data_IF_734645467273
#
_entry.id   IF_734645467273
#
_cell.length_a   1.000
_cell.length_b   1.000
_cell.length_c   1.000
_cell.angle_alpha   90.00
_cell.angle_beta   90.00
_cell.angle_gamma   90.00
#
_symmetry.space_group_name_H-M   'P 1'
#
loop_
_entity.id
_entity.type
_entity.pdbx_description
1 polymer ?
#
# COMPACT_ATOMS: atom_id res chain seq x y z
N UNK A 1 -49.94 5.87 3.96
CA UNK A 1 -48.42 4.96 4.21
C UNK A 1 -47.71 5.13 2.59
N UNK A 2 -47.17 5.98 2.16
CA UNK A 2 -46.67 6.41 0.92
C UNK A 2 -45.96 7.71 0.81
N UNK A 3 -45.08 8.53 1.80
CA UNK A 3 -44.89 10.01 1.70
C UNK A 3 -43.84 9.85 2.81
N UNK A 4 -42.91 8.94 2.76
CA UNK A 4 -41.52 8.86 4.18
C UNK A 4 -40.36 8.66 3.29
N UNK A 5 -40.07 8.35 2.08
CA UNK A 5 -39.27 7.37 1.39
C UNK A 5 -38.30 8.44 0.67
N UNK A 6 -38.56 9.53 0.71
CA UNK A 6 -37.76 10.61 -0.56
C UNK A 6 -37.18 11.29 0.70
N UNK A 7 -37.49 12.16 1.92
CA UNK A 7 -36.77 12.76 2.85
C UNK A 7 -35.43 11.62 3.02
N UNK A 8 -35.38 10.37 2.94
CA UNK A 8 -34.17 9.69 3.71
C UNK A 8 -33.45 9.35 2.58
N UNK A 9 -33.85 9.67 1.31
CA UNK A 9 -33.08 9.37 -0.06
C UNK A 9 -32.16 10.99 -0.29
N UNK A 10 -33.05 11.76 0.31
CA UNK A 10 -31.71 12.67 -0.07
C UNK A 10 -31.03 13.24 1.14
N UNK A 11 -31.29 13.28 2.42
CA UNK A 11 -30.54 12.48 3.25
C UNK A 11 -29.32 11.93 3.39
N UNK A 12 -28.99 10.83 2.67
CA UNK A 12 -27.87 10.35 2.17
C UNK A 12 -27.70 10.60 1.04
N UNK A 13 -27.89 11.15 0.42
CA UNK A 13 -27.17 11.62 -0.68
C UNK A 13 -26.20 13.04 -0.13
N UNK A 14 -26.88 13.83 0.84
CA UNK A 14 -26.36 15.03 1.40
C UNK A 14 -25.21 14.73 2.27
N UNK A 15 -25.34 12.99 3.01
CA UNK A 15 -24.32 12.98 3.76
C UNK A 15 -23.19 12.09 3.16
N UNK A 16 -23.22 11.44 1.42
CA UNK A 16 -22.40 10.77 0.76
C UNK A 16 -22.03 11.87 0.39
N UNK A 17 -22.18 13.22 0.10
CA UNK A 17 -21.48 14.16 -0.84
C UNK A 17 -20.60 14.68 0.44
N UNK A 18 -21.02 14.93 1.57
CA UNK A 18 -20.27 15.38 2.91
C UNK A 18 -18.33 14.84 2.88
N UNK A 19 -18.77 13.45 2.71
CA UNK A 19 -18.03 12.38 2.40
C UNK A 19 -16.64 12.63 1.13
N UNK A 20 -17.26 13.21 0.64
CA UNK A 20 -16.23 12.99 -0.75
C UNK A 20 -14.93 14.05 -0.99
N UNK A 21 -13.75 12.97 -1.16
CA UNK A 21 -12.31 13.82 -0.45
C UNK A 21 -12.18 15.53 -1.52
N UNK A 22 -13.09 15.28 -2.45
CA UNK A 22 -12.80 16.67 -3.31
C UNK A 22 -13.70 17.43 -2.51
N UNK A 23 -14.76 17.94 -1.63
CA UNK A 23 -15.50 18.15 -0.79
C UNK A 23 -14.62 18.69 0.65
N UNK A 24 -13.94 17.54 1.13
CA UNK A 24 -12.80 17.55 1.91
C UNK A 24 -11.95 18.37 1.97
N UNK A 25 -10.96 18.45 0.31
CA UNK A 25 -9.90 19.07 -0.26
C UNK A 25 -10.66 20.41 -0.20
N UNK A 26 -12.06 20.71 -0.97
CA UNK A 26 -11.94 21.98 -0.93
C UNK A 26 -12.24 22.94 0.60
N UNK A 27 -12.91 22.25 1.79
CA UNK A 27 -12.77 22.84 2.94
C UNK A 27 -11.84 22.67 3.33
N UNK A 28 -10.57 22.13 3.51
CA UNK A 28 -9.43 22.70 4.01
C UNK A 28 -8.61 23.86 3.35
N UNK A 29 -8.61 24.12 1.88
CA UNK A 29 -8.20 25.45 1.08
C UNK A 29 -8.82 25.86 1.23
N UNK A 30 -10.10 26.36 2.27
CA UNK A 30 -11.10 27.54 2.46
C UNK A 30 -10.29 28.04 4.05
N UNK A 31 -9.79 26.97 4.26
CA UNK A 31 -8.71 27.50 5.85
C UNK A 31 -9.55 27.51 6.62
N UNK A 32 -10.34 25.89 7.02
CA UNK A 32 -10.65 25.60 8.61
C UNK A 32 -10.06 26.05 9.49
N UNK A 33 -10.30 26.79 10.56
CA UNK A 33 -9.71 26.96 11.41
C UNK A 33 -9.57 25.90 12.66
N UNK A 34 -10.24 24.96 12.79
CA UNK A 34 -10.27 23.80 13.92
C UNK A 34 -9.47 22.96 14.20
N UNK A 35 -9.23 23.44 15.43
CA UNK A 35 -7.66 23.13 15.51
C UNK A 35 -8.50 20.90 15.89
N UNK A 36 -7.79 20.40 15.62
CA UNK A 36 -8.16 18.89 15.50
C UNK A 36 -7.48 18.36 17.55
N UNK A 37 -6.41 19.49 17.96
CA UNK A 37 -6.20 18.99 18.89
C UNK A 37 -5.11 17.79 19.24
N UNK A 38 -5.10 17.74 20.64
CA UNK A 38 -3.83 16.21 20.76
C UNK A 38 -4.68 15.09 20.42
N UNK A 39 -6.31 14.83 20.14
CA UNK A 39 -6.93 13.82 19.78
C UNK A 39 -6.72 13.19 18.12
N UNK A 40 -5.99 14.03 17.44
CA UNK A 40 -5.18 13.85 16.21
C UNK A 40 -3.78 12.88 15.90
N UNK A 41 -3.90 11.98 16.68
CA UNK A 41 -2.72 10.87 16.21
C UNK A 41 -1.99 10.71 14.76
N UNK A 42 -2.42 11.40 14.18
CA UNK A 42 -1.46 10.96 12.69
C UNK A 42 -1.06 11.93 12.84
N UNK A 43 -1.49 13.30 12.55
CA UNK A 43 -0.65 14.74 12.33
C UNK A 43 -0.63 15.83 13.40
N UNK A 44 -1.14 15.23 14.67
CA UNK A 44 -1.33 16.17 15.95
C UNK A 44 -1.86 18.03 15.49
N UNK A 45 -3.10 17.87 14.52
CA UNK A 45 -3.51 19.05 14.80
C UNK A 45 -3.16 19.72 13.24
N UNK A 46 -2.27 19.48 12.52
CA UNK A 46 -1.43 20.26 11.40
C UNK A 46 -2.27 19.93 10.02
N UNK A 47 -3.03 21.02 10.48
CA UNK A 47 -4.76 21.33 9.26
C UNK A 47 -3.64 21.33 7.37
N UNK A 48 -2.75 21.53 7.67
CA UNK A 48 -2.19 21.38 6.11
C UNK A 48 -1.48 20.06 5.63
N UNK A 49 -1.21 19.17 6.56
CA UNK A 49 -0.73 17.86 6.31
C UNK A 49 -1.61 16.72 6.29
N UNK A 50 -3.00 17.49 6.75
CA UNK A 50 -4.17 16.88 6.36
C UNK A 50 -4.70 17.66 5.09
N UNK A 51 -4.64 18.30 4.36
CA UNK A 51 -4.80 19.10 3.09
C UNK A 51 -3.82 18.37 2.41
N UNK A 52 -2.81 18.16 2.64
CA UNK A 52 -1.90 17.33 1.91
C UNK A 52 -2.18 15.33 1.21
N UNK A 53 -2.00 15.62 2.54
CA UNK A 53 -2.71 14.19 2.73
C UNK A 53 -4.17 13.47 1.95
N UNK A 54 -5.13 14.47 2.10
CA UNK A 54 -6.50 14.24 1.75
C UNK A 54 -6.26 14.27 -0.09
N UNK A 55 -5.49 15.01 -0.41
CA UNK A 55 -4.89 15.74 -1.81
C UNK A 55 -4.32 14.55 -2.78
N UNK A 56 -3.32 14.04 -1.80
CA UNK A 56 -2.16 12.79 -2.27
C UNK A 56 -3.28 11.21 -2.23
N UNK A 57 -4.46 11.28 -1.32
CA UNK A 57 -5.42 10.28 -1.34
C UNK A 57 -6.17 9.87 -2.49
N UNK A 58 -6.59 11.37 -3.49
CA UNK A 58 -7.30 12.13 -4.45
C UNK A 58 -6.50 11.10 -5.79
N UNK A 59 -5.27 11.81 -5.48
CA UNK A 59 -4.10 10.86 -6.33
C UNK A 59 -4.43 9.62 -6.68
N UNK A 60 -4.11 8.72 -5.48
CA UNK A 60 -4.33 6.92 -4.90
C UNK A 60 -5.72 6.54 -5.41
N UNK A 61 -6.71 7.13 -5.06
CA UNK A 61 -8.05 6.95 -5.36
C UNK A 61 -8.16 6.99 -7.45
N UNK A 62 -8.11 8.20 -7.77
CA UNK A 62 -8.11 8.11 -9.38
C UNK A 62 -7.14 7.23 -10.24
N UNK A 63 -6.10 6.85 -9.60
CA UNK A 63 -5.14 5.71 -10.27
C UNK A 63 -5.92 4.52 -10.28
N UNK A 64 -6.88 4.41 -8.71
CA UNK A 64 -7.24 2.45 -8.37
C UNK A 64 -8.21 2.92 -9.56
N UNK A 65 -9.29 3.90 -10.44
CA UNK A 65 -10.11 3.60 -11.45
C UNK A 65 -9.43 3.79 -12.79
N UNK A 66 -8.66 3.83 -13.11
CA UNK A 66 -7.93 4.56 -14.13
C UNK A 66 -8.17 3.48 -15.37
N UNK A 67 -8.13 2.17 -14.74
CA UNK A 67 -8.63 1.60 -16.34
C UNK A 67 -10.36 1.37 -16.53
N UNK A 68 -11.01 1.74 -15.75
CA UNK A 68 -12.45 1.39 -15.48
C UNK A 68 -13.15 3.12 -15.92
N UNK A 69 -12.22 3.96 -15.33
CA UNK A 69 -12.77 5.31 -15.46
C UNK A 69 -11.63 6.28 -15.67
N UNK A 70 -10.95 6.58 -16.98
CA UNK A 70 -9.67 6.96 -17.19
C UNK A 70 -10.27 8.65 -17.45
N UNK A 71 -11.42 9.03 -17.91
CA UNK A 71 -11.67 10.50 -18.12
C UNK A 71 -12.24 11.34 -16.50
N UNK A 72 -12.77 10.45 -15.50
CA UNK A 72 -12.90 11.01 -14.24
C UNK A 72 -11.55 10.64 -13.77
N UNK A 73 -10.33 10.04 -13.85
CA UNK A 73 -9.07 9.62 -13.18
C UNK A 73 -8.30 10.73 -13.53
N UNK A 74 -8.14 10.93 -14.88
CA UNK A 74 -7.42 11.90 -15.89
C UNK A 74 -7.75 13.35 -15.14
N UNK A 75 -9.25 14.06 -14.69
CA UNK A 75 -9.75 14.94 -15.13
C UNK A 75 -9.19 15.05 -13.72
N UNK A 76 -8.86 14.52 -12.37
CA UNK A 76 -8.92 14.15 -10.76
C UNK A 76 -7.60 14.17 -10.84
N UNK A 77 -6.52 13.86 -12.05
CA UNK A 77 -4.80 13.76 -11.49
C UNK A 77 -4.67 15.41 -12.01
N UNK A 78 -5.06 16.25 -13.47
CA UNK A 78 -5.21 16.83 -13.62
C UNK A 78 -5.25 18.28 -13.15
N UNK A 79 -6.28 18.49 -12.53
CA UNK A 79 -6.61 19.26 -11.20
C UNK A 79 -6.14 19.77 -9.94
N UNK A 80 -5.63 18.12 -9.50
CA UNK A 80 -4.64 18.06 -7.89
C UNK A 80 -3.24 18.65 -8.90
N UNK A 81 -2.96 18.31 -9.53
CA UNK A 81 -1.59 18.40 -10.00
C UNK A 81 -1.59 20.19 -10.88
N UNK A 82 -2.44 20.66 -11.61
CA UNK A 82 -2.62 21.72 -12.19
C UNK A 82 -2.40 23.16 -11.29
N UNK A 83 -2.99 22.39 -9.90
CA UNK A 83 -2.52 23.52 -9.02
C UNK A 83 -2.77 23.06 -7.17
N UNK A 84 -1.21 23.08 -7.17
CA UNK A 84 -0.59 22.21 -6.33
C UNK A 84 -0.40 23.52 -4.79
N UNK A 85 -0.72 25.42 -5.36
CA UNK A 85 -1.33 25.70 -4.30
C UNK A 85 -2.71 25.86 -3.68
N UNK A 86 -3.59 25.02 -4.51
CA UNK A 86 -4.58 25.08 -4.09
C UNK A 86 -4.94 23.63 -3.52
N UNK A 87 -4.02 22.59 -4.07
CA UNK A 87 -4.49 21.63 -4.08
C UNK A 87 -2.83 20.64 -3.40
N UNK A 88 -2.24 21.19 -2.28
CA UNK A 88 -0.92 20.81 -2.05
C UNK A 88 -1.08 19.18 -2.24
N UNK A 89 0.00 18.15 -2.41
CA UNK A 89 0.18 16.76 -2.04
C UNK A 89 1.27 16.94 -0.78
N UNK A 90 1.25 15.60 -0.60
CA UNK A 90 2.65 15.41 0.58
C UNK A 90 4.26 15.66 -0.89
N UNK A 91 4.97 16.30 -0.06
CA UNK A 91 6.27 16.74 -0.73
C UNK A 91 7.38 16.41 0.53
N UNK A 92 7.43 15.82 1.35
CA UNK A 92 8.15 15.32 2.41
C UNK A 92 8.19 13.79 3.39
N UNK A 93 9.33 13.44 3.65
CA UNK A 93 8.77 12.34 4.92
C UNK A 93 8.27 12.57 6.11
N UNK A 94 7.92 13.97 6.22
CA UNK A 94 7.49 15.08 7.30
C UNK A 94 6.26 14.49 6.43
N UNK A 95 5.68 14.69 6.32
CA UNK A 95 4.37 14.33 5.60
C UNK A 95 3.94 13.10 5.33
N UNK A 96 4.79 11.71 5.97
CA UNK A 96 4.06 10.66 6.17
C UNK A 96 2.82 9.89 6.98
N UNK A 97 2.13 9.83 6.45
CA UNK A 97 0.42 9.55 7.55
C UNK A 97 1.23 7.95 8.13
N UNK A 98 1.80 8.30 9.24
CA UNK A 98 1.89 7.10 10.42
C UNK A 98 1.46 7.34 11.70
N UNK A 99 0.58 6.16 12.07
CA UNK A 99 0.08 6.10 13.56
C UNK A 99 1.38 5.68 14.10
N UNK A 100 1.90 6.20 15.01
CA UNK A 100 3.03 6.03 16.27
C UNK A 100 1.90 5.44 17.26
N UNK A 101 2.56 4.03 17.88
CA UNK A 101 2.28 3.26 18.40
C UNK A 101 2.88 3.98 20.10
N UNK A 102 2.52 3.55 21.21
CA UNK A 102 3.10 3.93 22.75
C UNK A 102 4.35 3.13 22.94
N UNK A 103 3.84 1.81 22.91
CA UNK A 103 5.07 0.96 23.03
C UNK A 103 5.46 1.22 24.59
N UNK A 104 4.62 1.55 25.48
CA UNK A 104 5.30 1.08 26.43
C UNK A 104 3.86 0.75 27.46
N UNK A 105 2.62 0.32 26.72
CA UNK A 105 1.94 -0.38 27.80
C UNK A 105 1.18 -1.52 26.86
N UNK A 106 1.40 -2.55 27.50
CA UNK A 106 0.70 -3.83 26.39
C UNK A 106 -0.44 -3.76 26.03
N UNK A 107 -1.47 -2.71 25.69
CA UNK A 107 -2.78 -2.88 25.04
C UNK A 107 -2.03 -1.87 23.64
N UNK A 108 -0.62 -1.36 24.04
CA UNK A 108 -0.77 -0.71 23.12
C UNK A 108 1.01 -0.41 21.69
N UNK A 109 1.06 -1.71 21.91
CA UNK A 109 2.43 -2.04 21.59
C UNK A 109 1.78 -2.41 19.94
N UNK A 110 2.99 -1.88 19.00
CA UNK A 110 2.51 -2.66 17.72
C UNK A 110 2.44 -3.79 17.39
N UNK A 111 1.16 -4.11 16.65
CA UNK A 111 0.89 -5.56 16.56
C UNK A 111 1.11 -6.55 16.37
N UNK A 112 2.95 -5.70 15.06
CA UNK A 112 3.85 -6.63 14.05
C UNK A 112 5.01 -7.32 15.16
N UNK A 113 5.37 -5.93 15.83
CA UNK A 113 6.34 -5.98 16.70
C UNK A 113 6.04 -7.03 18.91
N UNK A 114 4.66 -6.75 18.64
CA UNK A 114 4.56 -7.64 20.50
C UNK A 114 3.99 -8.96 19.57
N UNK A 115 3.42 -9.53 18.09
CA UNK A 115 3.19 -10.51 17.48
C UNK A 115 5.03 -11.14 17.54
N UNK A 116 5.62 -11.01 16.95
CA UNK A 116 7.20 -11.33 17.32
C UNK A 116 7.79 -11.95 18.60
N UNK A 117 7.55 -10.52 19.73
CA UNK A 117 8.55 -10.71 20.68
C UNK A 117 7.50 -12.01 21.27
N UNK A 118 6.65 -12.55 21.27
CA UNK A 118 5.90 -13.41 21.60
C UNK A 118 6.11 -14.91 20.91
N UNK A 119 6.25 -14.79 19.07
CA UNK A 119 6.77 -15.87 18.54
C UNK A 119 7.97 -15.86 17.24
N UNK A 120 9.05 -15.54 18.41
CA UNK A 120 10.45 -15.13 17.19
C UNK A 120 10.94 -16.15 16.75
N UNK A 121 9.81 -17.33 16.25
CA UNK A 121 10.65 -18.08 15.34
C UNK A 121 9.54 -18.81 14.28
N UNK A 122 8.61 -18.01 14.26
CA UNK A 122 7.25 -18.49 13.42
C UNK A 122 7.40 -17.16 11.96
N UNK A 123 8.20 -16.35 12.03
CA UNK A 123 8.22 -15.33 10.80
C UNK A 123 9.61 -15.55 10.18
N UNK A 124 8.56 -15.14 9.19
CA UNK A 124 10.36 -15.52 7.85
C UNK A 124 10.04 -14.11 6.90
N UNK A 125 11.17 -13.37 5.99
CA UNK A 125 10.64 -12.85 4.88
C UNK A 125 9.94 -13.21 3.34
N UNK A 126 9.17 -13.27 2.88
CA UNK A 126 9.02 -13.80 1.94
C UNK A 126 10.39 -13.56 0.90
N UNK A 127 10.42 -15.08 0.09
CA UNK A 127 11.14 -14.61 -1.01
C UNK A 127 10.74 -13.32 -2.29
N UNK A 128 9.67 -13.34 -2.67
CA UNK A 128 9.74 -12.90 -3.70
C UNK A 128 9.95 -11.51 -3.60
N UNK A 129 10.31 -10.65 -2.11
CA UNK A 129 10.79 -9.06 -2.56
C UNK A 129 12.17 -9.61 -1.95
N UNK A 130 12.57 -10.72 -1.10
CA UNK A 130 13.91 -10.88 -0.84
C UNK A 130 14.40 -10.76 -2.04
N UNK A 131 13.92 -11.62 -2.86
CA UNK A 131 14.69 -11.82 -4.32
C UNK A 131 14.87 -11.29 -5.05
N UNK A 132 13.99 -10.03 -5.03
CA UNK A 132 13.84 -9.07 -5.80
C UNK A 132 14.99 -7.87 -5.49
N UNK A 133 14.92 -7.56 -4.45
CA UNK A 133 15.34 -6.62 -3.62
C UNK A 133 17.28 -6.86 -3.60
N UNK A 134 17.36 -8.45 -4.29
CA UNK A 134 19.02 -9.04 -3.88
C UNK A 134 19.14 -8.73 -5.24
N UNK A 135 18.50 -9.38 -6.18
CA UNK A 135 18.33 -8.93 -8.00
C UNK A 135 18.91 -7.30 -8.13
N UNK A 136 18.12 -6.30 -8.13
CA UNK A 136 18.33 -4.92 -7.72
C UNK A 136 19.44 -4.62 -7.20
N UNK A 137 20.34 -5.20 -6.02
CA UNK A 137 21.28 -4.39 -4.94
C UNK A 137 20.24 -3.18 -4.91
N UNK A 138 19.16 -3.52 -4.18
CA UNK A 138 18.42 -2.58 -3.37
C UNK A 138 18.84 -2.28 -2.19
N UNK A 139 19.50 -1.01 -2.05
CA UNK A 139 20.03 -0.47 -0.55
C UNK A 139 18.73 -0.68 0.30
N UNK A 140 17.87 -0.10 -0.03
CA UNK A 140 16.47 -0.23 1.51
C UNK A 140 16.44 -1.84 2.00
N UNK A 141 17.56 -2.85 1.05
CA UNK A 141 17.21 -4.35 1.53
C UNK A 141 17.60 -4.39 3.20
N UNK A 142 18.98 -3.63 3.19
CA UNK A 142 19.42 -3.74 4.62
C UNK A 142 18.17 -2.83 5.67
N UNK A 143 17.35 -2.05 5.76
CA UNK A 143 17.01 -1.36 6.43
C UNK A 143 15.36 -2.94 6.64
N UNK A 144 14.87 -3.20 5.26
CA UNK A 144 13.28 -4.02 5.12
C UNK A 144 13.54 -5.60 5.64
N UNK A 145 15.35 -6.12 5.64
CA UNK A 145 15.58 -7.31 6.44
C UNK A 145 16.50 -7.49 7.09
N UNK A 146 16.94 -8.09 7.91
CA UNK A 146 18.21 -8.95 8.42
C UNK A 146 18.60 -10.19 7.73
N UNK A 147 20.07 -10.33 7.71
CA UNK A 147 20.64 -11.45 7.23
C UNK A 147 20.27 -12.31 7.95
N UNK A 148 20.96 -13.79 7.03
CA UNK A 148 20.20 -14.68 7.73
C UNK A 148 21.19 -14.62 8.92
N UNK A 149 20.71 -15.17 10.15
CA UNK A 149 21.57 -15.89 11.40
C UNK A 149 23.09 -16.79 11.24
N UNK A 150 23.01 -17.61 10.05
CA UNK A 150 23.60 -18.72 9.79
C UNK A 150 24.94 -17.97 8.65
N UNK A 151 24.05 -17.07 7.72
CA UNK A 151 25.50 -16.24 7.02
C UNK A 151 25.94 -15.39 7.64
N UNK A 152 25.34 -14.61 8.95
CA UNK A 152 26.34 -13.91 9.54
C UNK A 152 27.13 -14.63 10.61
N UNK A 153 27.01 -15.62 11.29
CA UNK A 153 27.76 -16.40 11.86
C UNK A 153 28.53 -17.14 10.73
N UNK A 154 28.93 -17.04 9.89
CA UNK A 154 29.45 -17.17 8.86
C UNK A 154 29.89 -16.93 8.41
N UNK A 155 30.04 -15.09 8.65
CA UNK A 155 31.27 -14.03 8.08
C UNK A 155 30.66 -13.43 6.85
N UNK A 156 29.69 -14.48 6.35
CA UNK A 156 29.27 -13.80 4.87
C UNK A 156 27.71 -13.55 4.84
N UNK A 157 27.23 -12.21 5.15
CA UNK A 157 25.97 -11.86 5.58
C UNK A 157 25.04 -12.06 4.46
N UNK A 158 24.29 -12.26 3.77
CA UNK A 158 23.27 -13.14 2.60
C UNK A 158 21.63 -12.85 3.57
N UNK A 159 20.87 -12.14 2.65
CA UNK A 159 19.09 -12.31 2.76
C UNK A 159 18.52 -13.25 1.67
N UNK A 160 18.07 -14.25 2.62
CA UNK A 160 17.36 -15.46 2.29
C UNK A 160 15.36 -15.40 2.18
N UNK A 161 14.95 -15.65 1.26
CA UNK A 161 13.57 -15.44 1.51
C UNK A 161 13.06 -16.81 1.67
N UNK A 162 11.62 -16.85 2.25
CA UNK A 162 10.91 -18.52 2.77
C UNK A 162 9.81 -18.32 1.78
N UNK A 163 9.99 -19.42 0.46
CA UNK A 163 9.22 -19.26 -0.71
C UNK A 163 7.74 -19.52 0.49
N UNK A 164 6.33 -18.61 -0.02
CA UNK A 164 5.32 -18.32 0.02
C UNK A 164 4.59 -20.02 0.04
N UNK A 165 3.81 -20.18 1.11
CA UNK A 165 3.02 -21.56 0.96
C UNK A 165 3.93 -22.81 0.92
N UNK A 166 5.35 -23.08 0.96
CA UNK A 166 5.94 -24.20 1.18
C UNK A 166 5.76 -25.39 2.02
N UNK A 167 6.48 -26.65 1.96
CA UNK A 167 5.51 -27.99 3.01
C UNK A 167 6.28 -27.91 3.80
N UNK A 168 7.55 -27.38 3.76
CA UNK A 168 8.62 -28.11 4.52
C UNK A 168 8.73 -26.66 5.44
N UNK A 169 8.58 -26.81 6.98
CA UNK A 169 9.04 -25.98 7.93
C UNK A 169 10.21 -25.41 7.92
N UNK A 170 10.17 -24.01 7.87
CA UNK A 170 11.16 -23.11 7.91
C UNK A 170 12.54 -23.08 9.30
N UNK A 171 13.73 -23.16 9.04
CA UNK A 171 14.50 -23.40 9.84
C UNK A 171 15.15 -21.98 10.29
N UNK A 172 14.57 -21.27 10.86
CA UNK A 172 14.62 -19.92 10.69
C UNK A 172 15.61 -19.22 11.07
N UNK A 173 17.00 -19.79 11.27
CA UNK A 173 18.50 -19.35 11.39
C UNK A 173 18.47 -19.27 9.48
N UNK A 174 17.49 -20.10 8.44
CA UNK A 174 18.45 -19.74 7.27
C UNK A 174 17.31 -18.71 6.68
N UNK A 175 16.47 -18.36 7.25
CA UNK A 175 16.23 -16.93 6.39
C UNK A 175 16.00 -15.47 6.94
N UNK A 176 16.07 -14.90 6.17
CA UNK A 176 15.90 -14.21 6.47
C UNK A 176 14.38 -13.50 7.36
N UNK A 177 14.40 -12.25 8.34
CA UNK A 177 13.11 -11.67 9.15
C UNK A 177 13.40 -10.45 8.79
N UNK A 178 12.35 -9.53 9.24
CA UNK A 178 12.22 -8.28 8.76
C UNK A 178 13.07 -7.33 10.09
N UNK A 179 13.64 -6.13 9.17
CA UNK A 179 14.08 -5.16 9.43
C UNK A 179 13.97 -4.79 11.25
N UNK A 180 14.58 -4.44 12.03
CA UNK A 180 14.46 -4.07 13.04
C UNK A 180 13.69 -2.78 13.69
N UNK A 181 13.26 -1.80 12.35
CA UNK A 181 12.94 -0.75 12.84
C UNK A 181 10.73 -1.79 12.27
N UNK A 182 10.95 -2.24 11.50
CA UNK A 182 9.43 -2.77 11.34
C UNK A 182 9.02 -4.17 12.40
N UNK A 183 9.57 -4.38 12.92
CA UNK A 183 9.54 -5.15 13.72
C UNK A 183 9.65 -6.04 14.87
N UNK A 184 11.15 -4.93 15.47
CA UNK A 184 11.22 -5.02 16.94
C UNK A 184 10.57 -3.91 18.05
N UNK A 185 10.04 -3.12 17.23
CA UNK A 185 9.82 -1.87 17.96
C UNK A 185 8.62 -1.52 18.05
N UNK A 186 8.28 -1.96 19.39
CA UNK A 186 6.67 -1.75 20.33
C UNK A 186 6.53 -0.29 20.18
N UNK A 187 7.19 0.41 20.01
CA UNK A 187 6.75 1.93 19.71
C UNK A 187 6.26 2.15 18.29
N UNK A 188 6.36 1.49 17.52
CA UNK A 188 6.99 0.95 15.97
C UNK A 188 5.74 2.20 15.29
N UNK A 189 5.27 2.31 14.15
CA UNK A 189 4.19 2.41 13.61
C UNK A 189 3.85 1.78 12.54
N UNK A 190 2.25 2.47 12.20
CA UNK A 190 1.42 1.78 11.20
C UNK A 190 1.47 2.40 10.10
N UNK A 191 1.88 2.14 8.70
CA UNK A 191 1.75 3.50 7.67
C UNK A 191 0.23 3.37 7.22
N UNK A 192 -0.37 4.63 7.08
CA UNK A 192 -1.57 5.02 5.85
C UNK A 192 -1.12 5.26 4.92
N UNK A 193 -0.03 5.99 4.38
CA UNK A 193 0.27 6.51 3.31
C UNK A 193 1.59 7.08 3.77
N UNK A 194 2.88 6.92 2.32
CA UNK A 194 3.83 7.20 2.67
C UNK A 194 3.59 8.44 1.00
N UNK A 195 4.82 9.39 1.31
CA UNK A 195 5.26 10.26 0.60
C UNK A 195 5.21 9.70 -0.87
N UNK A 196 6.07 8.71 -0.97
CA UNK A 196 6.51 8.23 -2.19
C UNK A 196 5.25 7.81 -2.89
N UNK A 197 4.05 7.48 -2.36
CA UNK A 197 3.34 6.88 -2.97
C UNK A 197 2.53 7.79 -3.91
N UNK A 198 1.94 8.84 -3.57
CA UNK A 198 1.10 9.69 -4.74
C UNK A 198 2.66 10.62 -5.78
N UNK A 199 3.68 10.43 -5.86
CA UNK A 199 4.73 10.47 -6.44
C UNK A 199 4.79 9.51 -7.54
N UNK A 200 4.65 8.34 -7.16
CA UNK A 200 4.66 6.79 -8.18
C UNK A 200 2.90 6.91 -8.68
N UNK A 201 1.97 7.63 -8.26
CA UNK A 201 1.10 8.30 -8.77
C UNK A 201 0.93 9.02 -10.10
N UNK A 202 1.62 10.10 -9.77
CA UNK A 202 2.09 11.17 -10.75
C UNK A 202 3.00 10.49 -12.07
N UNK A 203 3.59 9.79 -11.73
CA UNK A 203 4.52 9.11 -12.44
C UNK A 203 3.73 8.20 -13.66
N UNK A 204 3.19 7.04 -13.11
CA UNK A 204 2.12 6.62 -13.86
C UNK A 204 1.41 7.54 -14.59
N UNK A 205 0.42 8.42 -14.10
CA UNK A 205 0.36 9.40 -14.91
C UNK A 205 0.33 10.04 -15.85
N UNK A 206 1.62 10.64 -15.83
CA UNK A 206 2.62 11.27 -16.43
C UNK A 206 3.02 10.58 -17.59
N UNK A 207 2.88 8.94 -17.69
CA UNK A 207 3.20 7.56 -18.53
C UNK A 207 2.17 7.85 -19.62
N UNK A 208 0.77 8.02 -18.90
CA UNK A 208 -0.50 7.94 -19.56
C UNK A 208 -1.01 8.81 -20.48
N UNK A 209 0.41 10.15 -20.47
CA UNK A 209 -0.07 11.33 -21.43
C UNK A 209 -0.53 12.56 -20.54
N UNK A 210 -1.38 12.36 -19.45
CA UNK A 210 -1.72 13.15 -18.67
C UNK A 210 -1.02 14.35 -18.02
N UNK A 211 -1.53 15.76 -17.66
CA UNK A 211 -1.09 16.65 -17.94
C UNK A 211 -0.90 16.94 -16.72
N UNK A 212 0.56 15.97 -16.23
CA UNK A 212 0.92 16.58 -14.55
C UNK A 212 1.79 17.45 -14.22
N UNK A 213 2.45 18.67 -15.28
CA UNK A 213 3.40 19.30 -15.12
C UNK A 213 4.79 19.10 -15.03
N UNK A 214 5.01 17.46 -14.81
CA UNK A 214 6.08 16.85 -14.13
C UNK A 214 6.39 15.68 -15.44
N UNK A 215 7.38 14.94 -15.77
CA UNK A 215 7.98 14.11 -16.73
C UNK A 215 7.83 13.25 -15.71
N UNK A 216 7.32 11.69 -16.32
CA UNK A 216 7.33 10.47 -15.57
C UNK A 216 8.97 9.96 -15.12
N UNK A 217 9.99 10.20 -15.78
CA UNK A 217 11.17 10.22 -14.83
C UNK A 217 11.47 10.69 -13.74
N UNK A 218 10.67 12.32 -13.99
CA UNK A 218 11.47 13.32 -12.63
C UNK A 218 10.19 12.53 -11.26
N UNK A 219 9.19 12.61 -11.79
CA UNK A 219 8.22 11.75 -10.80
C UNK A 219 8.80 10.64 -10.25
N UNK A 220 8.98 9.69 -11.15
CA UNK A 220 9.52 8.24 -10.67
C UNK A 220 10.92 8.31 -9.46
N UNK A 221 11.90 9.16 -10.03
CA UNK A 221 13.77 9.12 -8.90
C UNK A 221 12.59 9.93 -8.06
N UNK A 222 11.67 10.89 -8.31
CA UNK A 222 10.92 11.76 -6.91
C UNK A 222 10.50 10.91 -5.69
N UNK A 223 9.64 9.29 -6.46
CA UNK A 223 9.42 8.81 -5.48
C UNK A 223 10.42 7.72 -5.17
N UNK A 224 11.25 7.34 -5.53
CA UNK A 224 12.16 6.06 -5.23
C UNK A 224 13.54 7.14 -4.42
N UNK A 225 13.41 8.37 -4.51
CA UNK A 225 14.59 9.34 -3.40
C UNK A 225 13.46 9.20 -2.31
N UNK A 226 12.22 9.31 -2.00
CA UNK A 226 11.35 9.47 -0.51
C UNK A 226 11.36 8.69 -0.02
N UNK A 227 11.09 7.42 -0.78
CA UNK A 227 11.22 5.51 -0.39
C UNK A 227 12.72 5.52 -0.14
N UNK A 228 13.53 5.45 -0.66
CA UNK A 228 15.10 5.36 0.19
C UNK A 228 15.31 6.29 1.30
N UNK A 229 15.53 7.76 1.53
CA UNK A 229 15.27 8.73 2.79
C UNK A 229 14.59 8.05 3.72
N UNK A 230 13.17 7.75 3.35
CA UNK A 230 12.56 7.44 4.84
C UNK A 230 13.14 5.95 5.13
N UNK A 231 14.01 5.28 4.57
CA UNK A 231 14.52 4.06 4.92
C UNK A 231 16.25 4.27 5.34
N UNK A 232 16.49 5.69 5.31
CA UNK A 232 17.77 6.00 5.84
C UNK A 232 19.17 5.63 4.84
N UNK A 233 18.77 5.26 3.41
CA UNK A 233 19.90 4.75 2.23
C UNK A 233 20.29 6.97 2.12
N UNK A 234 21.76 6.48 1.97
CA UNK A 234 22.75 7.62 1.81
C UNK A 234 22.28 8.61 0.21
N UNK A 235 22.58 9.43 0.50
CA UNK A 235 22.17 10.44 -1.15
C UNK A 235 23.24 9.67 -2.19
N UNK A 236 24.60 9.07 -2.08
CA UNK A 236 25.53 8.34 -3.04
C UNK A 236 24.30 7.10 -3.17
N UNK A 237 24.25 6.41 -2.35
CA UNK A 237 23.56 4.99 -2.96
C UNK A 237 22.49 5.49 -3.46
N UNK A 238 21.10 6.77 -3.32
CA UNK A 238 20.46 6.73 -3.92
C UNK A 238 20.98 6.97 -5.43
N UNK A 239 21.64 8.09 -5.25
CA UNK A 239 22.10 8.14 -6.52
C UNK A 239 22.76 7.67 -7.59
N UNK A 240 23.29 6.32 -6.98
CA UNK A 240 24.13 5.12 -7.54
C UNK A 240 22.50 4.26 -8.39
N UNK A 241 21.80 4.14 -6.71
CA UNK A 241 20.76 3.08 -7.62
C UNK A 241 19.83 4.23 -9.11
N UNK A 242 19.83 5.16 -8.60
CA UNK A 242 18.94 5.90 -9.80
C UNK A 242 19.76 5.32 -11.03
N UNK A 243 21.11 5.86 -11.09
CA UNK A 243 21.60 5.62 -12.68
C UNK A 243 21.83 4.47 -13.09
N UNK A 244 21.84 3.68 -12.17
CA UNK A 244 22.02 1.96 -12.41
C UNK A 244 20.61 0.73 -11.78
N UNK A 245 20.34 0.01 -10.96
CA UNK A 245 19.30 -0.73 -10.95
C UNK A 245 18.02 -0.30 -11.33
N UNK A 246 17.74 0.75 -10.30
CA UNK A 246 16.70 1.92 -10.40
C UNK A 246 16.70 3.22 -11.74
N UNK A 247 17.62 2.96 -12.75
CA UNK A 247 17.19 3.37 -13.75
C UNK A 247 15.80 3.80 -14.26
N UNK A 248 15.57 4.64 -14.72
CA UNK A 248 14.05 4.71 -15.42
C UNK A 248 14.18 4.66 -16.84
N UNK A 249 13.36 3.30 -16.94
CA UNK A 249 12.88 2.52 -18.56
C UNK A 249 12.16 2.44 -19.31
N UNK A 250 11.22 3.85 -18.81
CA UNK A 250 9.99 4.04 -19.49
C UNK A 250 8.58 3.05 -19.41
N UNK A 251 9.09 1.82 -18.22
CA UNK A 251 8.39 1.33 -18.28
C UNK A 251 7.00 1.13 -16.96
N UNK A 252 5.88 0.98 -17.04
CA UNK A 252 4.86 1.16 -15.95
C UNK A 252 5.17 0.30 -15.02
N UNK A 253 5.55 -0.92 -15.84
CA UNK A 253 6.00 -1.99 -14.66
C UNK A 253 7.03 -2.10 -13.51
N UNK A 254 7.69 -1.07 -14.19
CA UNK A 254 9.05 -0.63 -13.42
C UNK A 254 8.26 -0.08 -11.91
N UNK A 255 7.60 1.02 -12.32
CA UNK A 255 6.84 2.04 -11.72
C UNK A 255 6.07 1.34 -10.71
N UNK A 256 5.47 0.19 -11.09
CA UNK A 256 4.91 -0.85 -9.78
C UNK A 256 5.55 -1.42 -8.90
N UNK A 257 6.69 -1.98 -9.47
CA UNK A 257 7.41 -3.02 -8.45
C UNK A 257 8.00 -1.68 -7.88
N UNK A 258 8.72 -0.31 -7.77
CA UNK A 258 8.92 -0.03 -7.05
C UNK A 258 8.58 0.51 -5.59
N UNK A 259 7.14 0.84 -6.57
CA UNK A 259 5.59 1.55 -5.27
C UNK A 259 5.12 0.51 -4.61
N UNK A 260 5.03 -0.99 -5.23
CA UNK A 260 5.06 -2.04 -3.95
C UNK A 260 6.61 -1.99 -3.34
N UNK A 261 7.49 -1.99 -3.67
CA UNK A 261 8.62 -1.89 -2.68
C UNK A 261 8.94 -0.81 -1.61
N UNK A 262 8.32 0.06 -1.84
CA UNK A 262 7.91 1.63 -1.00
C UNK A 262 6.67 0.96 -0.40
N UNK A 263 6.13 0.14 -0.56
CA UNK A 263 4.79 -0.02 0.55
C UNK A 263 4.93 -0.85 1.55
N UNK A 264 5.95 -1.56 1.78
CA UNK A 264 6.57 -2.50 2.46
C UNK A 264 5.86 -1.92 4.21
N UNK A 265 5.17 -3.29 4.82
CA UNK A 265 4.49 -2.91 6.01
C UNK A 265 2.89 -2.26 5.62
N UNK A 266 2.52 -1.71 4.27
CA UNK A 266 1.32 -1.45 4.05
C UNK A 266 0.33 -2.40 3.24
N UNK A 267 0.48 -3.76 3.33
CA UNK A 267 0.02 -4.84 2.70
C UNK A 267 -1.15 -4.78 2.04
N UNK A 268 -2.39 -3.83 2.43
CA UNK A 268 -3.43 -3.62 1.88
C UNK A 268 -3.68 -2.84 0.78
N UNK A 269 -2.46 -1.95 0.61
CA UNK A 269 -2.21 -1.11 -0.42
C UNK A 269 -1.48 -1.84 -1.51
N UNK A 270 -0.44 -2.57 -0.72
CA UNK A 270 0.39 -3.47 -1.88
C UNK A 270 -0.75 -4.84 -2.72
N UNK A 271 -1.69 -5.13 -1.84
CA UNK A 271 -2.22 -6.09 -2.35
C UNK A 271 -3.63 -5.27 -3.09
N UNK A 272 -3.66 -4.25 -3.31
CA UNK A 272 -4.70 -3.62 -3.92
C UNK A 272 -3.70 -2.65 -4.97
N UNK A 273 -2.79 -2.77 -4.93
CA UNK A 273 -1.76 -2.37 -6.27
C UNK A 273 -1.79 -3.61 -7.05
N UNK A 274 -1.47 -4.90 -6.52
CA UNK A 274 -1.13 -6.01 -7.03
C UNK A 274 -2.63 -6.40 -7.67
N UNK A 275 -3.73 -6.18 -7.41
CA UNK A 275 -5.14 -6.49 -8.04
C UNK A 275 -5.53 -5.75 -9.41
N UNK A 276 -4.86 -4.55 -9.15
CA UNK A 276 -4.92 -3.47 -10.34
C UNK A 276 -4.04 -3.63 -11.49
N UNK A 277 -2.62 -4.47 -11.16
CA UNK A 277 -1.82 -3.92 -12.35
C UNK A 277 -1.01 -5.45 -12.28
N UNK A 278 -1.17 -6.51 -11.29
CA UNK A 278 -0.76 -7.49 -11.68
C UNK A 278 0.73 -7.92 -10.75
N UNK A 279 0.93 -6.61 -10.32
CA UNK A 279 3.17 -6.80 -9.83
C UNK A 279 2.66 -6.61 -8.35
N UNK A 280 3.31 -7.34 -7.53
CA UNK A 280 4.48 -8.41 -8.53
C UNK A 280 4.37 -9.64 -9.27
N UNK A 281 4.58 -9.94 -10.46
CA UNK A 281 4.16 -11.17 -11.39
C UNK A 281 4.41 -11.99 -10.98
N UNK A 282 4.95 -12.66 -9.89
CA UNK A 282 5.43 -13.94 -9.56
C UNK A 282 4.70 -14.46 -7.93
N UNK A 283 3.44 -13.62 -8.13
CA UNK A 283 2.97 -14.38 -7.02
C UNK A 283 1.95 -15.19 -7.46
N UNK A 284 1.87 -16.54 -7.00
CA UNK A 284 0.91 -17.61 -7.45
C UNK A 284 0.68 -18.18 -5.93
N UNK A 285 -0.53 -19.11 -6.18
CA UNK A 285 -1.37 -19.30 -5.36
C UNK A 285 -0.73 -20.40 -4.18
N UNK A 286 -0.75 -20.58 -3.14
CA UNK A 286 0.49 -20.94 -2.28
C UNK A 286 1.21 -22.54 -2.50
N UNK A 287 2.07 -22.55 -2.97
CA UNK A 287 2.58 -23.69 -3.86
C UNK A 287 2.82 -24.79 -3.15
N UNK A 288 2.94 -24.51 -1.68
CA UNK A 288 2.93 -25.86 -0.87
C UNK A 288 1.87 -26.58 -1.04
N UNK A 289 0.35 -26.07 -1.44
CA UNK A 289 -1.37 -26.97 -1.24
C UNK A 289 -1.67 -26.35 -2.34
N UNK A 290 -1.04 -26.91 -3.33
CA UNK A 290 -1.40 -27.29 -5.05
C UNK A 290 -2.89 -28.28 -4.80
N UNK A 291 -2.97 -29.33 -4.23
CA UNK A 291 -4.35 -30.02 -4.16
C UNK A 291 -5.63 -28.94 -3.57
N UNK A 292 -5.26 -27.85 -2.39
CA UNK A 292 -6.34 -26.88 -2.39
C UNK A 292 -6.34 -25.69 -3.18
N UNK A 293 -5.69 -25.61 -4.18
CA UNK A 293 -5.80 -24.11 -4.95
C UNK A 293 -5.09 -24.38 -6.57
N UNK A 294 -5.53 -26.43 -6.95
CA UNK A 294 -5.46 -26.52 -8.10
C UNK A 294 -5.95 -25.99 -9.55
N UNK A 295 -7.18 -24.65 -9.04
CA UNK A 295 -8.27 -24.65 -10.34
C UNK A 295 -7.81 -22.65 -10.10
N UNK A 296 -6.27 -22.19 -9.58
CA UNK A 296 -6.51 -20.67 -9.25
C UNK A 296 -5.15 -20.49 -9.83
N UNK A 297 -4.79 -19.67 -10.41
CA UNK A 297 -3.27 -18.59 -11.30
C UNK A 297 -2.82 -17.69 -10.26
N UNK A 298 -3.72 -16.76 -9.52
CA UNK A 298 -3.38 -15.85 -8.48
C UNK A 298 -3.96 -15.99 -7.22
N UNK A 299 -3.27 -15.15 -6.28
CA UNK A 299 -3.96 -15.10 -4.66
C UNK A 299 -5.67 -14.67 -4.76
N UNK A 300 -6.35 -14.94 -3.99
CA UNK A 300 -7.73 -14.46 -3.29
C UNK A 300 -7.69 -12.78 -3.93
N UNK A 301 -8.74 -12.64 -4.39
CA UNK A 301 -9.45 -11.26 -4.68
C UNK A 301 -9.85 -10.66 -3.82
N UNK A 302 -10.75 -11.34 -2.95
CA UNK A 302 -11.15 -10.62 -1.90
C UNK A 302 -11.16 -11.55 -0.11
N UNK A 303 -11.19 -11.38 0.80
CA UNK A 303 -11.93 -11.75 1.69
C UNK A 303 -13.59 -12.42 1.54
N UNK A 304 -13.37 -13.66 1.76
CA UNK A 304 -14.94 -14.15 2.24
C UNK A 304 -15.95 -13.10 3.10
N UNK A 305 -16.86 -12.91 3.26
CA UNK A 305 -17.93 -12.71 4.08
C UNK A 305 -17.94 -13.51 5.24
N UNK A 306 -17.52 -12.24 6.75
CA UNK A 306 -17.80 -13.07 7.67
C UNK A 306 -18.62 -13.85 8.12
N UNK A 307 -18.85 -14.84 8.69
CA UNK A 307 -19.61 -16.11 8.86
C UNK A 307 -20.90 -15.57 9.88
N UNK A 308 -20.43 -14.20 10.74
CA UNK A 308 -21.36 -13.61 11.62
C UNK A 308 -22.52 -12.77 10.49
N UNK A 309 -21.45 -11.86 9.37
CA UNK A 309 -22.37 -11.49 8.69
C UNK A 309 -23.44 -12.66 7.93
N UNK A 310 -22.96 -13.42 7.18
CA UNK A 310 -23.62 -14.47 6.25
C UNK A 310 -25.12 -15.05 7.18
N UNK A 311 -24.77 -15.50 8.67
CA UNK A 311 -25.98 -15.39 9.63
C UNK A 311 -26.73 -14.59 9.74
N UNK A 312 -26.29 -13.47 10.07
CA UNK A 312 -27.08 -12.72 10.89
C UNK A 312 -28.07 -11.24 9.77
N UNK A 313 -27.26 -11.07 8.83
CA UNK A 313 -27.65 -10.71 7.90
C UNK A 313 -27.73 -11.16 6.15
N UNK A 314 -28.34 -12.32 6.06
CA UNK A 314 -28.26 -13.15 5.12
C UNK A 314 -29.06 -12.19 3.97
N UNK A 315 -30.18 -11.55 4.49
CA UNK A 315 -30.85 -11.30 2.99
C UNK A 315 -30.16 -10.05 2.23
N UNK A 316 -29.12 -9.25 2.86
CA UNK A 316 -28.19 -9.13 2.14
C UNK A 316 -26.81 -9.33 1.46
N UNK A 317 -26.48 -10.23 2.55
CA UNK A 317 -25.05 -10.79 2.11
C UNK A 317 -25.32 -11.89 0.76
N UNK A 318 -26.67 -12.72 1.09
CA UNK A 318 -26.68 -13.61 0.00
C UNK A 318 -26.92 -13.58 -1.67
N UNK A 319 -27.35 -12.35 -2.05
CA UNK A 319 -27.26 -12.19 -3.41
C UNK A 319 -25.55 -11.69 -4.11
N UNK A 320 -25.03 -11.43 -3.35
CA UNK A 320 -23.28 -11.32 -3.36
C UNK A 320 -22.50 -12.41 -3.15
N UNK A 321 -22.68 -13.42 -2.73
CA UNK A 321 -21.82 -14.64 -2.34
C UNK A 321 -22.74 -15.29 -3.36
N UNK A 322 -23.22 -15.50 -3.51
CA UNK A 322 -23.95 -16.16 -5.29
C UNK A 322 -23.45 -15.98 -6.28
N UNK A 323 -22.32 -14.44 -6.13
CA UNK A 323 -21.97 -14.17 -7.20
C UNK A 323 -20.46 -14.63 -7.45
N UNK A 324 -19.95 -15.43 -5.98
CA UNK A 324 -18.67 -15.66 -5.64
C UNK A 324 -18.81 -17.73 -5.68
N UNK A 325 -18.12 -18.06 -6.99
CA UNK A 325 -18.34 -18.99 -7.34
C UNK A 325 -17.09 -20.23 -6.31
N UNK A 326 -16.47 -19.72 -5.42
CA UNK A 326 -15.45 -19.90 -4.48
C UNK A 326 -14.68 -18.86 -3.70
N UNK A 327 -15.47 -19.27 -2.07
CA UNK A 327 -15.83 -18.04 -1.02
C UNK A 327 -14.20 -18.25 -0.57
N UNK A 328 -12.97 -18.90 -0.99
CA UNK A 328 -12.09 -18.67 -0.21
C UNK A 328 -11.06 -17.53 -1.25
N UNK A 329 -11.59 -17.68 -2.48
CA UNK A 329 -11.02 -16.85 -3.68
C UNK A 329 -11.82 -15.66 -4.17
N UNK A 330 -12.94 -15.29 -4.10
CA UNK A 330 -13.56 -14.95 -3.83
C UNK A 330 -14.06 -14.31 -5.55
N UNK A 331 -14.29 -12.94 -6.11
CA UNK A 331 -14.61 -12.56 -7.30
C UNK A 331 -13.72 -10.94 -7.34
N UNK A 332 -13.42 -11.15 -8.57
CA UNK A 332 -12.38 -9.76 -8.77
C UNK A 332 -13.16 -8.35 -8.31
N UNK A 333 -12.74 -7.93 -7.64
CA UNK A 333 -12.99 -6.08 -7.60
C UNK A 333 -13.53 -5.07 -8.95
N UNK A 334 -14.44 -4.67 -8.70
CA UNK A 334 -14.88 -4.07 -10.09
C UNK A 334 -13.95 -3.18 -10.97
N UNK A 335 -12.89 -2.60 -10.31
CA UNK A 335 -11.30 -1.87 -10.86
C UNK A 335 -10.40 -2.64 -10.95
N UNK A 336 -10.42 -4.17 -10.60
CA UNK A 336 -9.52 -5.27 -11.33
C UNK A 336 -9.70 -5.73 -12.46
N UNK A 337 -9.47 -5.34 -13.41
CA UNK A 337 -9.54 -5.71 -14.96
C UNK A 337 -8.82 -6.44 -15.71
N UNK A 338 -7.84 -7.36 -14.76
CA UNK A 338 -6.74 -7.89 -15.80
C UNK A 338 -7.87 -9.31 -15.56
N UNK A 339 -7.25 -9.86 -17.27
CA UNK A 339 -7.80 -11.09 -17.74
C UNK A 339 -7.08 -12.04 -17.61
N UNK A 340 -7.66 -13.15 -17.43
CA UNK A 340 -7.17 -14.81 -17.20
C UNK A 340 -6.65 -15.15 -15.83
N UNK A 341 -7.19 -14.49 -15.38
CA UNK A 341 -7.16 -14.74 -13.88
C UNK A 341 -8.06 -15.32 -13.22
N UNK A 342 -7.81 -16.09 -12.37
CA UNK A 342 -8.53 -17.33 -11.54
C UNK A 342 -8.41 -18.06 -10.68
#
# INVERSE_FOLDING_TARGET
WDDDFSEEEEDVEEQIEETDPEMAADGFADGGSDDLGEGDLLFGGDIEKWQRYCNSMRLRLAMRISEVSPALAKETVEEVMGNLTKYPIMESNDDNAFFWWIGTDPNYYEPMADGYRTRKTEYCAADVIVDHMNTREDPRRSSYFQPTKESVEAGEPKYVGYTIGAKANAVASKYSIWGARFFTDLAGFSPYMRVAEPWFCVAEASMLGWNTGISAEDAYNKAVTYSMEENSVSAEDIADYLANAGKFTNDKKQIYYEEWVAMFKQGMEGWSLYRRTGVPDNLYPAPGRPANYSNHNVPPFRSPYPDKERNLNNANCAPFDAEVVDNLWGKQMWWDTRTGVH
#
